data_IF_767174061800
#
_entry.id   IF_767174061800
#
_cell.length_a   1.000
_cell.length_b   1.000
_cell.length_c   1.000
_cell.angle_alpha   90.00
_cell.angle_beta   90.00
_cell.angle_gamma   90.00
#
_symmetry.space_group_name_H-M   'P 1'
#
loop_
_entity.id
_entity.type
_entity.pdbx_description
1 polymer ?
#
# COMPACT_ATOMS: atom_id res chain seq x y z
N UNK A 1 4.15 -11.86 4.15
CA UNK A 1 3.49 -13.26 3.61
C UNK A 1 3.00 -14.38 4.27
N UNK A 2 2.23 -14.86 4.07
CA UNK A 2 1.18 -15.78 5.16
C UNK A 2 2.64 -16.99 5.14
N UNK A 3 2.18 -17.84 6.50
CA UNK A 3 2.99 -18.99 6.92
C UNK A 3 3.02 -19.98 5.94
N UNK A 4 1.74 -20.25 5.49
CA UNK A 4 1.47 -21.58 4.27
C UNK A 4 0.88 -21.41 3.34
N UNK A 5 0.89 -22.03 2.25
CA UNK A 5 -0.65 -21.76 1.11
C UNK A 5 -1.77 -21.59 1.79
N UNK A 6 -2.63 -20.79 1.08
CA UNK A 6 -3.82 -20.49 2.11
C UNK A 6 -4.81 -20.02 0.99
N UNK A 7 -5.93 -20.06 0.90
CA UNK A 7 -7.26 -19.29 0.37
C UNK A 7 -7.18 -17.84 1.56
N UNK A 8 -7.45 -16.88 0.18
CA UNK A 8 -7.66 -15.44 0.30
C UNK A 8 -8.85 -14.87 -0.07
N UNK A 9 -9.94 -14.64 1.30
CA UNK A 9 -10.99 -13.88 0.56
C UNK A 9 -10.83 -12.67 -0.56
N UNK A 10 -11.98 -12.52 -1.28
CA UNK A 10 -12.56 -11.30 -2.02
C UNK A 10 -12.18 -9.89 -0.52
N UNK A 11 -12.62 -10.19 0.64
CA UNK A 11 -12.73 -8.74 1.37
C UNK A 11 -11.12 -8.79 1.77
N UNK A 12 -10.20 -9.77 2.01
CA UNK A 12 -8.88 -9.45 2.61
C UNK A 12 -7.84 -9.01 1.23
N UNK A 13 -8.20 -9.41 -0.13
CA UNK A 13 -7.42 -8.96 -1.07
C UNK A 13 -8.01 -7.24 -0.88
N UNK A 14 -9.09 -6.43 -0.90
CA UNK A 14 -9.34 -5.26 -1.30
C UNK A 14 -8.51 -4.59 0.00
N UNK A 15 -8.72 -5.28 1.16
CA UNK A 15 -8.46 -5.10 2.16
C UNK A 15 -7.17 -4.72 3.23
N UNK A 16 -6.26 -5.38 1.79
CA UNK A 16 -4.98 -5.62 2.52
C UNK A 16 -4.21 -4.73 2.82
N UNK A 17 -3.10 -4.55 3.68
CA UNK A 17 -2.08 -3.59 3.90
C UNK A 17 -0.73 -4.08 2.45
N UNK A 18 -0.71 -4.88 2.25
CA UNK A 18 0.30 -4.51 1.70
C UNK A 18 0.20 -5.82 0.18
N UNK A 19 0.24 -5.17 -0.86
CA UNK A 19 -0.35 -5.92 -2.00
C UNK A 19 0.87 -6.72 -2.37
N UNK A 20 0.76 -8.25 -3.40
CA UNK A 20 2.13 -8.60 -4.18
C UNK A 20 2.38 -7.96 -5.40
N UNK A 21 3.39 -8.33 -5.62
CA UNK A 21 4.31 -7.47 -6.56
C UNK A 21 4.12 -8.21 -7.67
N UNK A 22 3.74 -7.54 -9.35
CA UNK A 22 3.17 -8.11 -10.23
C UNK A 22 4.05 -9.06 -10.64
N UNK A 23 5.25 -9.43 -10.63
CA UNK A 23 5.57 -10.86 -10.70
C UNK A 23 5.60 -12.29 -9.91
N UNK A 24 4.36 -11.87 -9.22
CA UNK A 24 4.41 -12.74 -8.28
C UNK A 24 2.99 -13.49 -8.67
N UNK A 25 1.90 -12.36 -9.72
CA UNK A 25 0.70 -12.62 -9.86
C UNK A 25 0.57 -13.67 -11.19
N UNK A 26 -0.18 -14.75 -10.84
CA UNK A 26 -1.25 -15.15 -11.96
C UNK A 26 -2.51 -15.17 -12.23
N UNK A 27 -3.09 -14.36 -13.12
CA UNK A 27 -4.42 -14.29 -13.13
C UNK A 27 -4.97 -14.81 -14.20
N UNK A 28 -6.46 -14.90 -14.44
CA UNK A 28 -6.92 -15.62 -15.31
C UNK A 28 -6.97 -14.73 -16.41
N UNK A 29 -6.89 -15.14 -17.72
CA UNK A 29 -6.88 -14.49 -18.86
C UNK A 29 -7.91 -13.78 -19.58
N UNK A 30 -9.66 -14.12 -19.07
CA UNK A 30 -10.56 -13.83 -19.06
C UNK A 30 -10.85 -12.38 -18.17
N UNK A 31 -10.07 -12.21 -17.39
CA UNK A 31 -9.93 -10.81 -16.48
C UNK A 31 -9.77 -9.69 -16.86
N UNK A 32 -8.53 -10.10 -17.50
CA UNK A 32 -7.39 -9.37 -18.15
C UNK A 32 -7.92 -8.60 -19.28
N UNK A 33 -8.48 -9.58 -20.19
CA UNK A 33 -9.45 -8.76 -21.56
C UNK A 33 -10.56 -7.69 -21.35
N UNK A 34 -10.83 -7.58 -20.05
CA UNK A 34 -12.28 -6.63 -19.71
C UNK A 34 -11.36 -5.93 -18.70
N UNK A 35 -10.75 -5.20 -18.41
CA UNK A 35 -10.17 -4.51 -17.70
C UNK A 35 -11.12 -3.09 -17.50
N UNK A 36 -11.81 -2.74 -17.08
CA UNK A 36 -12.58 -1.24 -17.09
C UNK A 36 -11.33 0.15 -17.02
N UNK A 37 -11.71 0.63 -17.16
CA UNK A 37 -11.21 2.53 -17.86
C UNK A 37 -10.66 2.88 -16.68
N UNK A 38 -11.23 2.61 -15.60
CA UNK A 38 -10.02 3.60 -14.13
C UNK A 38 -9.00 2.46 -13.63
N UNK A 39 -8.67 1.10 -14.39
CA UNK A 39 -7.12 0.70 -13.99
C UNK A 39 -6.56 1.57 -15.00
N UNK A 40 -6.79 1.67 -16.50
CA UNK A 40 -6.13 2.69 -17.37
C UNK A 40 -5.67 4.13 -16.67
N UNK A 41 -6.49 4.43 -16.01
CA UNK A 41 -6.51 5.79 -15.53
C UNK A 41 -5.52 5.68 -14.08
N UNK A 42 -5.13 4.48 -13.83
CA UNK A 42 -4.36 4.18 -12.65
C UNK A 42 -2.67 4.54 -12.52
N UNK A 43 -2.03 4.94 -12.18
CA UNK A 43 -0.88 5.24 -12.20
C UNK A 43 0.01 3.88 -11.98
N UNK A 44 -0.69 2.93 -10.81
CA UNK A 44 -0.05 1.85 -11.08
C UNK A 44 -0.94 0.34 -11.38
N UNK A 45 -0.51 -0.45 -11.80
CA UNK A 45 -1.15 -1.50 -12.26
C UNK A 45 -1.49 -2.75 -11.16
N UNK A 46 -0.62 -2.93 -10.23
CA UNK A 46 -0.30 -4.57 -9.96
C UNK A 46 -1.37 -4.51 -8.49
N UNK A 47 -1.55 -3.11 -7.81
CA UNK A 47 -3.01 -2.95 -7.05
C UNK A 47 -4.08 -3.25 -7.43
N UNK A 48 -4.43 -2.36 -8.53
CA UNK A 48 -5.29 -2.32 -9.37
C UNK A 48 -5.71 -3.59 -9.88
N UNK A 49 -4.81 -4.19 -10.54
CA UNK A 49 -5.39 -5.58 -11.05
C UNK A 49 -5.67 -6.24 -10.25
N UNK A 50 -4.93 -6.91 -8.64
CA UNK A 50 -5.56 -7.34 -7.47
C UNK A 50 -6.51 -7.23 -7.16
N UNK A 51 -7.18 -6.00 -6.94
CA UNK A 51 -8.45 -5.47 -6.27
C UNK A 51 -9.63 -6.09 -7.36
N UNK A 52 -9.56 -5.60 -8.63
CA UNK A 52 -10.44 -6.13 -9.85
C UNK A 52 -10.72 -7.67 -9.91
N UNK A 53 -9.56 -7.96 -9.99
CA UNK A 53 -9.44 -9.34 -9.75
C UNK A 53 -10.78 -9.93 -8.58
N UNK A 54 -10.72 -9.40 -7.51
CA UNK A 54 -11.56 -10.07 -6.10
C UNK A 54 -12.84 -9.30 -6.36
N UNK A 55 -13.28 -8.63 -7.71
CA UNK A 55 -14.77 -9.11 -8.03
C UNK A 55 -15.19 -10.03 -8.24
N UNK A 56 -14.23 -11.22 -8.95
CA UNK A 56 -14.44 -12.41 -9.54
C UNK A 56 -14.74 -13.13 -8.54
N UNK A 57 -13.95 -13.65 -7.17
CA UNK A 57 -13.70 -14.48 -6.37
C UNK A 57 -12.58 -14.15 -5.49
N UNK A 58 -12.23 -15.11 -4.72
CA UNK A 58 -11.24 -15.06 -3.79
C UNK A 58 -9.87 -15.77 -4.57
N UNK A 59 -8.79 -15.21 -3.70
CA UNK A 59 -7.50 -15.48 -4.40
C UNK A 59 -6.86 -16.91 -3.60
N UNK A 60 -5.51 -17.26 -4.33
CA UNK A 60 -4.55 -18.63 -3.46
C UNK A 60 -3.39 -17.91 -3.17
N UNK A 61 -2.81 -18.05 -2.38
CA UNK A 61 -1.73 -17.49 -2.17
C UNK A 61 -0.50 -19.16 -1.60
N UNK A 62 0.43 -19.30 -2.76
CA UNK A 62 1.36 -20.20 -2.62
C UNK A 62 2.64 -19.61 -2.22
N UNK A 63 2.91 -20.40 -1.27
CA UNK A 63 3.94 -20.55 -0.20
C UNK A 63 5.18 -20.56 -0.58
N UNK A 64 5.67 -20.40 -2.00
CA UNK A 64 6.74 -21.06 -2.85
C UNK A 64 7.44 -19.75 -3.40
N UNK A 65 8.88 -19.35 -3.14
CA UNK A 65 9.78 -18.47 -4.19
C UNK A 65 9.77 -19.14 -5.05
N UNK A 66 8.79 -18.36 -6.11
CA UNK A 66 8.04 -18.22 -7.87
C UNK A 66 9.03 -17.26 -8.48
N UNK A 67 9.38 -15.85 -7.83
CA UNK A 67 10.15 -14.98 -8.47
C UNK A 67 10.58 -14.11 -7.22
N UNK A 68 11.59 -13.36 -8.22
CA UNK A 68 12.88 -12.04 -7.55
C UNK A 68 12.21 -11.00 -7.53
N UNK A 69 12.18 -9.97 -7.16
CA UNK A 69 12.37 -8.59 -7.20
C UNK A 69 13.31 -8.33 -6.98
N UNK A 70 14.09 -7.31 -8.08
CA UNK A 70 15.03 -6.29 -8.47
C UNK A 70 14.87 -5.25 -7.50
N UNK A 71 15.64 -5.32 -6.95
CA UNK A 71 15.75 -3.70 -6.20
C UNK A 71 16.91 -3.15 -6.77
N UNK A 72 17.03 -1.59 -5.74
CA UNK A 72 17.93 -0.99 -6.42
C UNK A 72 18.41 -0.20 -7.90
N UNK A 73 17.12 -0.76 -8.79
CA UNK A 73 17.09 -0.50 -10.19
C UNK A 73 17.03 1.77 -10.31
N UNK A 74 18.08 2.10 -10.39
CA UNK A 74 18.03 3.79 -10.39
C UNK A 74 16.66 4.39 -11.24
N UNK A 75 16.08 3.69 -12.37
CA UNK A 75 14.91 3.93 -13.22
C UNK A 75 13.89 3.02 -13.10
N UNK A 76 13.70 2.69 -11.65
CA UNK A 76 12.68 2.02 -11.38
C UNK A 76 11.62 2.95 -11.46
N UNK A 77 10.13 2.45 -10.94
CA UNK A 77 9.09 3.24 -10.63
C UNK A 77 9.13 3.52 -8.99
N UNK A 78 9.80 2.60 -8.27
CA UNK A 78 9.94 2.98 -6.86
C UNK A 78 11.17 3.75 -6.54
N UNK A 79 12.56 3.38 -7.76
CA UNK A 79 12.92 5.09 -7.20
C UNK A 79 12.63 6.28 -7.55
N UNK A 80 11.91 6.66 -8.40
CA UNK A 80 11.41 7.59 -9.53
C UNK A 80 10.18 8.42 -8.19
N UNK A 81 9.77 7.58 -7.41
CA UNK A 81 8.89 8.09 -5.86
C UNK A 81 9.91 8.81 -4.90
N UNK A 82 11.25 8.27 -4.87
CA UNK A 82 11.55 9.12 -3.76
C UNK A 82 12.30 10.81 -4.44
N UNK A 83 12.19 10.96 -5.75
CA UNK A 83 12.66 12.07 -6.75
C UNK A 83 11.87 13.14 -6.45
N UNK A 84 12.46 14.73 -6.34
CA UNK A 84 11.94 15.95 -6.72
C UNK A 84 10.56 16.01 -5.18
N UNK A 85 9.59 16.64 -4.96
CA UNK A 85 8.59 16.47 -4.05
C UNK A 85 8.16 15.53 -3.53
N UNK A 86 8.43 14.73 -2.77
CA UNK A 86 7.91 13.54 -2.34
C UNK A 86 6.55 13.76 -1.17
N UNK A 87 6.25 14.88 -0.98
CA UNK A 87 5.04 14.99 -0.12
C UNK A 87 3.91 15.39 -1.09
N UNK A 88 3.99 15.54 -2.33
CA UNK A 88 3.30 16.11 -3.46
C UNK A 88 2.65 14.79 -4.18
N UNK A 89 3.73 13.95 -4.15
CA UNK A 89 3.85 12.81 -4.98
C UNK A 89 3.18 11.49 -4.03
N UNK A 90 3.21 11.71 -2.68
CA UNK A 90 1.93 10.52 -1.92
C UNK A 90 1.11 11.01 -1.95
N UNK A 91 0.88 12.35 -2.03
CA UNK A 91 -1.27 13.20 -2.16
C UNK A 91 -1.08 12.56 -3.52
N UNK A 92 -0.65 12.75 -4.52
CA UNK A 92 -1.22 12.36 -5.82
C UNK A 92 -1.36 10.83 -5.98
N UNK A 93 -0.36 10.41 -4.82
CA UNK A 93 -0.84 8.28 -5.64
C UNK A 93 -1.78 8.34 -4.50
N UNK A 94 -2.12 8.93 -3.61
CA UNK A 94 -2.97 8.97 -2.54
C UNK A 94 -4.37 8.88 -3.57
N UNK A 95 -4.83 10.15 -4.06
CA UNK A 95 -5.86 10.60 -4.98
C UNK A 95 -6.08 9.92 -5.81
N UNK A 96 -5.15 9.82 -6.65
CA UNK A 96 -5.19 8.48 -7.67
C UNK A 96 -5.84 7.12 -7.37
N UNK A 97 -5.36 6.46 -6.24
CA UNK A 97 -6.05 5.48 -5.75
C UNK A 97 -7.05 5.40 -5.11
N UNK A 98 -7.48 6.74 -4.16
CA UNK A 98 -8.94 6.74 -3.82
C UNK A 98 -10.23 6.91 -5.50
N UNK A 99 -9.37 7.76 -6.11
CA UNK A 99 -10.48 7.37 -7.17
C UNK A 99 -10.74 5.93 -8.08
N UNK A 100 -9.49 5.42 -7.91
CA UNK A 100 -9.80 3.65 -8.13
C UNK A 100 -10.58 2.71 -7.67
N UNK A 101 -10.31 3.44 -5.96
CA UNK A 101 -11.37 2.79 -5.06
C UNK A 101 -12.83 2.90 -5.27
N UNK A 102 -13.04 4.26 -5.57
CA UNK A 102 -14.50 4.75 -5.96
C UNK A 102 -14.90 4.20 -7.05
N UNK A 103 -14.44 4.01 -8.13
CA UNK A 103 -14.68 3.97 -9.61
C UNK A 103 -15.23 2.15 -9.06
N UNK A 104 -14.15 0.97 -8.33
CA UNK A 104 -14.41 -0.50 -7.84
C UNK A 104 -15.31 -0.68 -7.49
N UNK A 105 -15.56 0.02 -6.14
CA UNK A 105 -16.75 0.10 -5.19
C UNK A 105 -18.24 0.26 -6.20
N UNK A 106 -18.44 1.12 -7.30
CA UNK A 106 -19.34 1.30 -8.10
C UNK A 106 -19.74 0.11 -8.89
N UNK A 107 -18.34 -0.33 -9.72
CA UNK A 107 -18.19 -1.44 -10.38
C UNK A 107 -19.02 -2.43 -10.18
N UNK A 108 -18.59 -2.71 -8.75
CA UNK A 108 -19.27 -3.89 -7.53
C UNK A 108 -20.15 -3.83 -7.56
N UNK A 109 -21.24 -2.91 -7.75
CA UNK A 109 -22.13 -2.36 -7.23
C UNK A 109 -22.54 -2.67 -5.92
N UNK A 110 -21.17 -2.03 -5.03
CA UNK A 110 -21.20 -1.88 -3.46
C UNK A 110 -21.51 -3.58 -2.98
N UNK A 111 -20.97 -3.96 -3.30
CA UNK A 111 -21.01 -5.41 -2.75
C UNK A 111 -19.97 -5.28 -1.37
N UNK A 112 -18.88 -4.32 -1.70
CA UNK A 112 -17.56 -4.25 -1.10
C UNK A 112 -17.17 -3.04 -0.59
N UNK A 113 -18.38 -2.30 -0.15
CA UNK A 113 -18.46 -1.00 0.64
C UNK A 113 -17.44 -1.06 1.65
N UNK A 114 -17.92 -1.56 2.75
CA UNK A 114 -17.28 -1.38 4.04
C UNK A 114 -15.27 -1.70 3.83
N UNK A 115 -15.25 -2.70 3.51
CA UNK A 115 -13.73 -3.18 2.64
C UNK A 115 -12.82 -2.24 1.92
N UNK A 116 -13.81 -1.37 1.21
CA UNK A 116 -13.01 -0.12 0.02
C UNK A 116 -13.09 0.90 0.92
N UNK A 117 -13.93 1.16 1.87
CA UNK A 117 -13.92 2.58 2.87
C UNK A 117 -12.93 2.02 4.01
N UNK A 118 -12.37 1.25 4.33
CA UNK A 118 -11.57 0.57 5.17
C UNK A 118 -10.13 0.60 4.89
N UNK A 119 -9.87 0.12 3.24
CA UNK A 119 -8.78 0.22 2.23
C UNK A 119 -8.44 1.75 2.51
N UNK A 120 -9.37 2.74 1.81
CA UNK A 120 -9.08 3.95 1.34
C UNK A 120 -9.03 4.59 2.74
N UNK A 121 -9.50 4.65 3.81
CA UNK A 121 -8.74 5.30 5.29
C UNK A 121 -7.30 4.63 5.33
N UNK A 122 -7.37 3.67 5.51
CA UNK A 122 -5.85 2.79 5.69
C UNK A 122 -4.85 3.14 4.77
N UNK A 123 -5.02 3.79 3.34
CA UNK A 123 -4.06 4.62 2.56
C UNK A 123 -4.07 5.87 2.68
N UNK A 124 -5.15 6.41 3.05
CA UNK A 124 -4.65 7.93 3.74
C UNK A 124 -4.34 8.17 5.12
N UNK A 125 -4.25 6.91 5.94
CA UNK A 125 -3.31 6.88 7.07
C UNK A 125 -2.01 6.36 6.59
N UNK A 126 -1.50 5.84 6.01
CA UNK A 126 0.04 5.45 5.33
C UNK A 126 0.57 6.60 4.69
N UNK A 127 -0.57 7.41 4.06
CA UNK A 127 -0.05 8.83 3.21
C UNK A 127 0.78 9.58 4.34
N UNK A 128 -0.14 9.67 5.40
CA UNK A 128 1.00 10.29 6.80
C UNK A 128 1.86 9.87 7.12
N UNK A 129 1.76 8.78 7.68
CA UNK A 129 3.01 7.83 8.05
C UNK A 129 3.96 8.18 6.99
N UNK A 130 3.78 8.32 5.86
CA UNK A 130 5.25 8.08 4.75
C UNK A 130 5.60 9.87 4.83
N UNK A 131 4.74 10.85 4.94
CA UNK A 131 5.12 12.23 5.11
C UNK A 131 5.41 13.17 6.41
N UNK A 132 5.57 11.93 7.27
CA UNK A 132 5.22 12.21 8.74
C UNK A 132 4.35 13.51 9.20
N UNK A 133 3.39 13.14 8.94
CA UNK A 133 2.54 14.09 9.28
C UNK A 133 1.85 13.81 10.74
N UNK A 134 2.39 14.12 11.44
CA UNK A 134 2.02 13.15 13.58
C UNK A 134 1.18 13.99 13.96
N UNK A 135 0.59 15.01 13.57
CA UNK A 135 -0.89 15.47 14.17
C UNK A 135 -1.75 14.72 13.67
N UNK A 136 -1.63 14.37 12.12
CA UNK A 136 -2.94 12.85 11.50
C UNK A 136 -2.47 11.69 12.42
N UNK A 137 -1.25 11.37 12.35
CA UNK A 137 -0.67 9.84 12.87
C UNK A 137 -1.11 9.94 14.29
N UNK A 138 -1.30 10.53 14.71
CA UNK A 138 -1.48 10.39 16.09
C UNK A 138 -3.36 11.00 16.64
N UNK A 139 -3.73 11.18 15.38
CA UNK A 139 -5.31 11.70 16.01
C UNK A 139 -5.89 10.79 16.30
N UNK A 140 -7.48 10.88 17.21
CA UNK A 140 -8.23 9.85 17.48
C UNK A 140 -8.84 8.90 16.51
N UNK A 141 -9.01 9.80 15.38
CA UNK A 141 -9.43 9.53 14.30
C UNK A 141 -8.41 7.87 12.92
N UNK A 142 -7.61 8.04 13.55
CA UNK A 142 -6.54 7.01 13.01
C UNK A 142 -6.08 6.08 14.02
N UNK A 143 -6.62 5.96 15.31
CA UNK A 143 -6.44 4.86 16.76
C UNK A 143 -6.04 3.50 16.21
N UNK A 144 -6.98 3.20 15.40
CA UNK A 144 -7.17 1.75 14.77
C UNK A 144 -5.38 1.21 14.18
N UNK A 145 -5.95 2.30 12.82
CA UNK A 145 -4.97 2.56 11.89
C UNK A 145 -3.44 2.21 12.41
N UNK A 146 -3.22 3.07 13.42
CA UNK A 146 -2.15 3.43 14.19
C UNK A 146 -1.42 1.64 15.16
N UNK A 147 -2.36 1.22 15.67
CA UNK A 147 -2.33 0.34 16.22
C UNK A 147 -2.15 -1.09 15.51
N UNK A 148 -2.30 -1.03 14.30
CA UNK A 148 -1.81 -2.44 13.29
C UNK A 148 -0.63 -1.97 12.78
N UNK A 149 0.16 -0.79 12.83
CA UNK A 149 1.43 -0.44 13.28
C UNK A 149 2.25 -1.79 13.80
N UNK A 150 3.05 -2.20 13.31
CA UNK A 150 4.08 -2.86 14.33
C UNK A 150 4.99 -2.22 15.15
N UNK A 151 5.41 -2.84 16.13
CA UNK A 151 6.32 -2.25 17.66
C UNK A 151 7.51 -1.60 16.61
N UNK A 152 7.97 -1.62 15.75
CA UNK A 152 9.58 -0.79 15.63
C UNK A 152 9.09 0.61 14.89
N UNK A 153 8.02 0.62 13.86
CA UNK A 153 6.75 1.51 13.43
C UNK A 153 6.73 2.57 14.40
N UNK A 154 5.95 2.26 15.59
CA UNK A 154 5.01 2.89 16.44
C UNK A 154 5.95 3.12 17.66
N UNK A 155 7.04 2.74 17.77
CA UNK A 155 8.53 3.43 18.63
C UNK A 155 9.22 4.25 17.91
N UNK A 156 9.56 4.00 16.35
CA UNK A 156 10.20 5.10 15.58
C UNK A 156 9.32 6.65 15.22
N UNK A 157 8.21 6.27 14.77
CA UNK A 157 7.23 7.49 15.05
C UNK A 157 7.39 8.13 16.36
N UNK A 158 6.80 7.48 17.29
CA UNK A 158 6.41 8.13 18.52
C UNK A 158 8.08 9.10 18.70
N UNK A 159 9.36 7.82 18.54
CA UNK A 159 10.50 8.83 18.83
C UNK A 159 10.93 9.76 18.12
N UNK A 160 10.23 9.50 16.81
CA UNK A 160 10.89 10.90 16.02
C UNK A 160 10.34 11.94 16.26
N UNK A 161 9.06 11.99 16.84
CA UNK A 161 7.95 12.80 17.49
C UNK A 161 8.29 13.77 18.66
N UNK A 162 8.76 12.74 19.78
CA UNK A 162 9.04 13.34 21.05
C UNK A 162 10.14 13.76 21.08
N UNK A 163 11.17 13.49 20.34
CA UNK A 163 12.76 13.51 20.84
C UNK A 163 13.25 13.68 19.15
N UNK A 164 12.75 14.82 18.32
CA UNK A 164 13.23 14.76 17.06
C UNK A 164 14.81 15.26 16.80
N UNK A 165 15.72 16.04 17.68
CA UNK A 165 16.97 16.19 17.62
C UNK A 165 17.77 14.81 17.55
N UNK A 166 17.48 14.49 18.82
CA UNK A 166 18.07 13.28 18.99
C UNK A 166 17.45 11.70 18.33
N UNK A 167 17.04 11.68 17.31
CA UNK A 167 15.89 10.91 16.05
C UNK A 167 16.95 11.34 14.66
N UNK A 168 17.35 12.69 14.62
CA UNK A 168 18.04 13.35 13.48
C UNK A 168 19.79 12.91 13.45
N UNK A 169 20.07 12.79 15.05
CA UNK A 169 21.48 12.47 15.22
C UNK A 169 21.71 10.89 14.96
N UNK A 170 20.85 10.49 15.45
CA UNK A 170 21.19 9.09 15.34
C UNK A 170 21.11 8.10 13.75
N UNK A 171 19.79 8.80 13.11
CA UNK A 171 19.84 8.86 11.59
C UNK A 171 21.08 8.96 10.77
N UNK A 172 21.72 10.13 11.51
CA UNK A 172 22.79 10.43 10.57
C UNK A 172 23.81 9.67 10.68
N UNK A 173 24.02 8.83 11.84
CA UNK A 173 25.32 7.97 12.60
C UNK A 173 25.12 6.69 11.75
N UNK A 174 23.87 6.56 11.49
CA UNK A 174 23.43 5.59 10.87
C UNK A 174 23.76 4.92 9.72
N UNK A 175 23.30 5.95 8.73
CA UNK A 175 23.68 6.20 7.81
C UNK A 175 25.36 6.66 6.58
N UNK A 176 25.94 7.32 7.79
CA UNK A 176 27.45 7.05 7.64
C UNK A 176 28.41 5.63 7.94
N UNK A 177 27.39 5.15 8.69
CA UNK A 177 28.14 4.04 8.95
C UNK A 177 27.56 2.58 7.76
N UNK A 178 26.78 3.20 6.65
CA UNK A 178 26.61 2.16 5.44
C UNK A 178 27.18 2.71 4.24
N UNK A 179 28.28 3.53 4.60
CA UNK A 179 29.03 3.60 3.46
C UNK A 179 30.53 3.03 3.38
#
# INVERSE_FOLDING_TARGET
PYEKSMRITAKEVINKRTHYPTASLLLRSEYMKSLPQYYFDCKVGDIPMQIISAKYGDAYYIDRVMSVYRMGVPTSWTASQFSGDYKKKQEDYYQNMKRMYEAYDKDSDYRFHSEVEAAKKRLRFLTYVNVRDFKNILSKRYKNEYKELDFRERFFIKFEYFLPGVYNLVRKTALSLKK
#
